data_IF_380621693960
#
_entry.id   IF_380621693960
#
_cell.length_a   1.000
_cell.length_b   1.000
_cell.length_c   1.000
_cell.angle_alpha   90.00
_cell.angle_beta   90.00
_cell.angle_gamma   90.00
#
_symmetry.space_group_name_H-M   'P 1'
#
loop_
_entity.id
_entity.type
_entity.pdbx_description
1 polymer ?
#
# COMPACT_ATOMS: atom_id res chain seq x y z
N UNK A 1 -10.53 7.31 -20.72
CA UNK A 1 -10.52 5.68 -20.45
C UNK A 1 -10.66 6.02 -18.81
N UNK A 2 -11.73 4.90 -18.39
CA UNK A 2 -12.16 4.93 -16.91
C UNK A 2 -11.11 3.37 -16.39
N UNK A 3 -10.72 3.82 -15.35
CA UNK A 3 -10.39 2.84 -14.51
C UNK A 3 -10.86 2.18 -13.61
N UNK A 4 -11.27 0.63 -13.75
CA UNK A 4 -12.31 0.32 -13.05
C UNK A 4 -11.65 -0.43 -11.72
N UNK A 5 -10.71 -1.09 -11.67
CA UNK A 5 -10.22 -1.73 -10.77
C UNK A 5 -8.34 -1.30 -10.61
N UNK A 6 -7.91 -1.38 -9.45
CA UNK A 6 -6.80 -1.53 -8.97
C UNK A 6 -6.21 -2.36 -7.97
N UNK A 7 -5.21 -3.20 -8.00
CA UNK A 7 -4.02 -3.39 -7.27
C UNK A 7 -2.96 -2.69 -6.72
N UNK A 8 -3.18 -2.75 -5.36
CA UNK A 8 -2.71 -1.70 -4.60
C UNK A 8 -1.64 -2.89 -3.14
N UNK A 9 -0.39 -2.78 -4.13
CA UNK A 9 0.56 -3.60 -3.17
C UNK A 9 1.30 -3.36 -2.34
N UNK A 10 1.62 -3.79 -1.62
CA UNK A 10 2.48 -3.24 0.04
C UNK A 10 3.10 -1.72 -0.18
N UNK A 11 1.92 -0.70 -1.09
CA UNK A 11 1.77 0.59 -0.95
C UNK A 11 1.91 1.25 0.58
N UNK A 12 2.49 3.11 -0.05
CA UNK A 12 2.84 3.84 1.36
C UNK A 12 1.43 4.68 0.31
N UNK A 13 0.12 4.81 1.29
CA UNK A 13 -0.72 6.03 0.93
C UNK A 13 -0.97 7.58 1.82
N UNK A 14 -0.56 6.86 3.15
CA UNK A 14 -0.53 8.26 3.82
C UNK A 14 1.22 8.33 4.23
N UNK A 15 1.78 9.81 3.27
CA UNK A 15 3.28 10.31 3.18
C UNK A 15 3.57 10.84 4.97
N UNK A 16 2.73 11.51 5.39
CA UNK A 16 3.32 12.04 6.65
C UNK A 16 3.25 10.91 7.89
N UNK A 17 2.92 9.97 7.68
CA UNK A 17 3.07 8.86 9.36
C UNK A 17 3.68 7.91 8.78
N UNK A 18 5.04 7.73 8.30
CA UNK A 18 6.28 7.89 7.94
C UNK A 18 7.15 6.60 9.21
N UNK A 19 8.02 6.00 8.94
CA UNK A 19 9.40 5.24 9.46
C UNK A 19 10.52 5.76 9.15
N UNK A 20 11.02 5.42 10.31
CA UNK A 20 12.69 6.34 9.72
C UNK A 20 13.21 5.99 8.54
N UNK A 21 12.88 4.77 7.86
CA UNK A 21 13.17 4.70 6.83
C UNK A 21 12.87 5.10 5.59
N UNK A 22 11.62 5.25 5.56
CA UNK A 22 10.42 5.89 4.74
C UNK A 22 10.83 7.77 4.52
N UNK A 23 11.06 7.85 5.98
CA UNK A 23 11.54 9.39 5.76
C UNK A 23 13.23 9.72 5.32
N UNK A 24 14.04 8.72 5.25
CA UNK A 24 15.43 8.84 4.27
C UNK A 24 15.27 8.99 3.57
N UNK A 25 14.10 7.82 2.38
CA UNK A 25 14.14 7.96 1.16
C UNK A 25 13.58 9.13 0.90
N UNK A 26 13.02 10.05 1.18
CA UNK A 26 11.69 11.17 0.98
C UNK A 26 12.67 12.15 0.92
N UNK A 27 13.67 11.84 2.04
CA UNK A 27 14.68 13.34 1.57
C UNK A 27 15.54 13.32 0.80
N UNK A 28 16.12 11.93 0.52
CA UNK A 28 17.05 11.85 -0.97
C UNK A 28 16.25 12.01 -2.15
N UNK A 29 14.84 11.30 -2.61
CA UNK A 29 14.66 11.08 -3.62
C UNK A 29 13.20 12.51 -3.53
N UNK A 30 13.28 13.28 -2.63
CA UNK A 30 12.19 14.49 -3.26
C UNK A 30 12.43 15.72 -3.29
N UNK A 31 12.12 16.75 -4.18
CA UNK A 31 12.80 18.07 -4.84
C UNK A 31 12.82 18.98 -3.04
N UNK A 32 12.00 18.61 -2.35
CA UNK A 32 11.68 19.68 -1.38
C UNK A 32 12.32 18.97 0.02
N UNK A 33 12.84 17.58 -0.16
CA UNK A 33 13.69 16.71 0.75
C UNK A 33 12.63 16.26 1.73
N UNK A 34 11.45 16.05 1.77
CA UNK A 34 9.81 15.97 2.37
C UNK A 34 9.43 16.92 3.50
N UNK A 35 9.73 17.67 3.28
CA UNK A 35 9.22 19.22 4.19
C UNK A 35 6.65 18.39 3.85
N UNK A 36 6.36 19.16 4.87
CA UNK A 36 5.29 18.79 5.54
C UNK A 36 4.01 19.07 4.46
N UNK A 37 4.56 20.08 3.67
CA UNK A 37 3.37 20.54 2.84
C UNK A 37 4.01 19.69 1.35
N UNK A 38 5.00 19.06 0.95
CA UNK A 38 5.53 18.45 -0.19
C UNK A 38 4.76 16.81 0.00
N UNK A 39 4.94 16.35 1.43
CA UNK A 39 4.68 15.00 1.51
C UNK A 39 2.97 14.59 1.46
N UNK A 40 2.03 16.14 2.24
CA UNK A 40 0.94 16.29 1.95
C UNK A 40 -0.09 16.26 0.79
N UNK A 41 1.35 17.12 -0.36
CA UNK A 41 1.17 16.91 -2.24
C UNK A 41 0.50 15.53 -2.26
N UNK A 42 1.89 14.66 -1.88
CA UNK A 42 1.75 13.27 -2.19
C UNK A 42 1.22 12.09 -1.41
N UNK A 43 0.37 12.58 -0.31
CA UNK A 43 -0.34 11.45 0.14
C UNK A 43 -1.73 11.43 -0.40
N UNK A 44 -1.39 9.95 -1.39
CA UNK A 44 -2.49 9.90 -1.78
C UNK A 44 -4.26 9.81 -1.02
N UNK A 45 -3.85 9.07 0.32
CA UNK A 45 -5.21 8.67 1.32
C UNK A 45 -6.14 10.40 1.23
N UNK A 46 -5.53 11.30 0.97
CA UNK A 46 -6.26 12.81 1.05
C UNK A 46 -6.87 13.21 0.00
N UNK A 47 -6.27 12.08 -0.82
CA UNK A 47 -7.09 12.63 -3.02
C UNK A 47 -8.44 11.95 -2.47
N UNK A 48 -8.72 10.85 -1.82
CA UNK A 48 -9.62 9.69 -2.25
C UNK A 48 -11.07 10.58 -2.35
N UNK A 49 -12.00 10.02 -3.55
CA UNK A 49 -13.09 10.27 -3.34
C UNK A 49 -13.77 9.16 -3.80
N UNK A 50 -14.89 8.95 -3.74
CA UNK A 50 -16.54 8.08 -4.13
C UNK A 50 -16.29 7.05 -5.37
N UNK A 51 -15.50 8.34 -5.99
CA UNK A 51 -15.39 7.58 -7.58
C UNK A 51 -13.62 6.71 -7.66
N UNK A 52 -13.35 6.83 -6.58
CA UNK A 52 -11.99 5.89 -7.00
C UNK A 52 -12.23 4.44 -7.44
N UNK A 53 -12.12 3.58 -8.18
CA UNK A 53 -11.97 2.23 -8.51
C UNK A 53 -11.81 1.58 -7.65
N UNK A 54 -12.84 0.24 -7.93
CA UNK A 54 -12.66 -1.14 -6.85
C UNK A 54 -11.14 -1.40 -6.49
N UNK A 55 -11.24 -1.78 -5.16
CA UNK A 55 -9.64 -2.04 -4.92
C UNK A 55 -9.01 -2.89 -4.33
N UNK A 56 -8.50 -3.77 -4.97
CA UNK A 56 -7.48 -4.78 -3.91
C UNK A 56 -6.38 -4.19 -2.93
N UNK A 57 -6.16 -4.27 -1.91
CA UNK A 57 -5.26 -3.95 -1.26
C UNK A 57 -4.55 -5.15 -0.17
N UNK A 58 -3.38 -5.25 -0.56
CA UNK A 58 -2.15 -6.05 0.00
C UNK A 58 -0.94 -6.15 0.42
N UNK A 59 -0.90 -6.88 2.02
CA UNK A 59 0.46 -6.18 2.64
C UNK A 59 0.91 -7.52 2.99
N UNK A 60 1.40 -8.22 3.98
CA UNK A 60 2.38 -9.03 4.63
C UNK A 60 2.76 -8.55 5.45
N UNK A 61 3.31 -9.43 6.41
CA UNK A 61 3.55 -9.44 7.94
C UNK A 61 4.50 -8.79 8.24
N UNK A 62 5.86 -9.06 7.05
CA UNK A 62 6.64 -8.32 7.87
C UNK A 62 7.26 -7.17 6.83
N UNK A 63 5.65 -6.87 5.77
CA UNK A 63 6.37 -4.90 5.22
C UNK A 63 6.53 -4.18 6.26
N UNK A 64 7.35 -3.34 6.02
CA UNK A 64 7.70 -2.68 6.94
C UNK A 64 6.42 -1.26 7.11
N UNK A 65 5.34 -1.82 5.58
CA UNK A 65 4.55 -0.71 5.71
C UNK A 65 3.36 -1.59 6.08
N UNK A 66 3.45 -2.06 6.32
CA UNK A 66 2.29 -2.99 6.89
C UNK A 66 0.97 -1.98 6.94
N UNK A 67 0.97 -1.30 8.17
CA UNK A 67 0.04 -0.44 8.99
C UNK A 67 -0.44 0.65 7.38
N UNK A 68 -0.29 0.74 6.81
CA UNK A 68 -0.49 1.42 5.71
C UNK A 68 -1.82 1.19 4.99
N UNK A 69 -1.48 -0.71 4.56
CA UNK A 69 -2.92 -1.09 4.23
C UNK A 69 -4.04 -0.57 4.77
N UNK A 70 -4.44 -1.92 6.25
CA UNK A 70 -5.26 -1.42 6.80
C UNK A 70 -6.14 -0.02 6.66
N UNK A 71 -5.16 1.42 6.98
CA UNK A 71 -5.84 2.34 7.08
C UNK A 71 -5.85 2.98 5.45
N UNK A 72 -5.58 2.71 4.65
CA UNK A 72 -6.14 2.08 3.24
C UNK A 72 -7.38 2.18 3.27
N UNK A 73 -7.42 0.91 3.71
CA UNK A 73 -8.80 0.06 3.65
C UNK A 73 -9.85 0.42 3.95
N UNK A 74 -9.52 1.16 5.70
CA UNK A 74 -10.51 2.11 5.97
C UNK A 74 -10.65 3.82 5.38
N UNK A 75 -10.01 4.33 4.93
CA UNK A 75 -9.88 5.43 4.25
C UNK A 75 -11.25 4.88 3.05
N UNK A 76 -10.74 4.22 2.51
CA UNK A 76 -11.94 3.63 0.91
C UNK A 76 -13.64 3.06 1.33
N UNK A 77 -13.71 2.25 2.31
CA UNK A 77 -14.67 2.58 2.94
C UNK A 77 -14.85 3.76 3.36
N UNK A 78 -14.93 4.66 4.41
CA UNK A 78 -15.63 5.78 4.44
C UNK A 78 -15.92 5.90 3.43
N UNK A 79 -15.25 6.07 2.29
CA UNK A 79 -15.92 7.19 0.85
C UNK A 79 -16.75 5.93 0.10
N UNK A 80 -17.26 4.60 0.32
CA UNK A 80 -18.27 3.83 -0.09
C UNK A 80 -17.52 3.29 -1.02
N UNK A 81 -16.06 3.18 -0.98
CA UNK A 81 -15.87 1.79 -2.06
C UNK A 81 -15.36 0.76 -2.20
N UNK A 82 -15.81 -0.09 -2.74
CA UNK A 82 -15.64 -1.35 -3.01
C UNK A 82 -14.31 -1.99 -2.46
N UNK A 83 -14.06 -2.63 -2.13
CA UNK A 83 -12.30 -3.09 -1.63
C UNK A 83 -12.19 -4.10 -1.00
N UNK A 84 -10.90 -4.76 -0.84
CA UNK A 84 -10.70 -5.95 -0.38
C UNK A 84 -9.45 -5.73 0.55
N UNK A 85 -8.73 -6.44 1.41
CA UNK A 85 -8.26 -6.40 2.14
C UNK A 85 -7.20 -7.80 2.47
N UNK A 86 -5.90 -8.17 1.59
CA UNK A 86 -4.95 -8.81 2.07
C UNK A 86 -4.14 -9.16 2.90
N UNK A 87 -4.14 -9.55 3.87
CA UNK A 87 -2.56 -9.64 4.83
C UNK A 87 -2.08 -11.05 4.84
N UNK A 88 -1.41 -11.69 4.09
CA UNK A 88 -0.65 -12.79 3.93
C UNK A 88 0.59 -12.50 5.29
N UNK A 89 0.66 -14.19 5.81
CA UNK A 89 1.40 -14.67 6.28
C UNK A 89 2.17 -15.83 5.82
N UNK A 90 2.94 -16.84 6.16
CA UNK A 90 3.12 -18.22 5.43
C UNK A 90 3.94 -18.58 7.00
N UNK A 91 3.64 -19.79 7.74
CA UNK A 91 4.23 -20.76 8.40
C UNK A 91 5.53 -21.32 8.36
N UNK A 92 6.07 -21.18 6.96
CA UNK A 92 7.40 -21.61 6.35
C UNK A 92 8.24 -20.24 6.33
N UNK A 93 7.84 -19.45 6.32
CA UNK A 93 8.59 -17.75 5.77
C UNK A 93 8.16 -16.79 6.53
N UNK A 94 8.92 -15.87 6.72
CA UNK A 94 8.42 -14.40 7.01
C UNK A 94 8.45 -14.13 5.87
N UNK A 95 7.03 -13.28 4.94
CA UNK A 95 6.90 -12.80 4.19
C UNK A 95 6.97 -11.33 4.45
N UNK A 96 7.91 -11.02 3.49
CA UNK A 96 8.50 -9.29 3.34
C UNK A 96 7.68 -8.69 2.54
N UNK A 97 8.27 -6.96 2.70
CA UNK A 97 7.86 -5.99 1.56
C UNK A 97 7.72 -6.33 0.20
N UNK A 98 7.02 -6.59 -0.25
CA UNK A 98 6.50 -7.11 -2.16
C UNK A 98 7.35 -8.73 -2.33
N UNK A 99 6.65 -9.34 -1.02
CA UNK A 99 6.86 -10.92 -1.37
C UNK A 99 6.62 -11.55 -2.42
N UNK A 100 5.60 -10.59 -3.29
CA UNK A 100 4.93 -11.46 -4.41
C UNK A 100 5.62 -11.34 -5.65
N UNK A 101 6.34 -10.45 -5.78
CA UNK A 101 7.52 -10.35 -6.90
C UNK A 101 9.09 -11.51 -7.17
N UNK A 102 8.44 -12.04 -5.55
CA UNK A 102 9.78 -13.49 -5.42
C UNK A 102 8.61 -14.53 -6.65
N UNK A 103 8.78 -15.06 -7.83
CA UNK A 103 8.00 -15.80 -8.21
C UNK A 103 8.27 -17.24 -8.12
N UNK A 104 9.29 -17.66 -6.94
CA UNK A 104 10.03 -18.82 -6.94
C UNK A 104 9.15 -18.93 -5.42
N UNK A 105 8.76 -18.77 -5.01
CA UNK A 105 7.80 -18.43 -3.40
C UNK A 105 6.49 -19.05 -4.11
N UNK A 106 5.66 -20.66 -3.50
CA UNK A 106 4.24 -20.58 -3.40
C UNK A 106 3.30 -19.42 -2.98
N UNK A 107 3.86 -18.83 -2.13
CA UNK A 107 3.04 -17.73 -0.92
C UNK A 107 3.12 -16.27 -1.90
N UNK A 108 4.31 -16.45 -2.86
CA UNK A 108 4.00 -14.94 -3.60
C UNK A 108 3.09 -15.51 -4.45
N UNK A 109 3.24 -16.33 -5.49
CA UNK A 109 2.10 -17.29 -7.02
C UNK A 109 0.94 -17.20 -5.76
N UNK A 110 0.91 -17.78 -5.03
CA UNK A 110 -0.95 -17.86 -4.24
C UNK A 110 -1.63 -15.93 -3.73
N UNK A 111 -0.36 -15.23 -3.95
CA UNK A 111 -1.07 -14.14 -4.20
C UNK A 111 -1.74 -13.53 -5.01
N UNK A 112 -1.17 -13.77 -6.08
CA UNK A 112 -2.36 -13.48 -7.79
C UNK A 112 -3.03 -14.06 -7.68
N UNK A 113 -3.93 -15.30 -7.41
CA UNK A 113 -5.27 -16.22 -7.25
C UNK A 113 -6.53 -14.90 -6.86
N UNK A 114 -5.79 -13.96 -6.19
CA UNK A 114 -6.79 -13.00 -5.35
C UNK A 114 -7.22 -11.76 -5.91
N UNK A 115 -5.94 -11.07 -7.09
CA UNK A 115 -5.60 -10.31 -7.45
C UNK A 115 -6.28 -9.93 -9.12
#
# INVERSE_FOLDING_TARGET
LKIKAVALNCGQYNMEDTSDMTRQLMEEYLPEKGTQEELRRISSDLYITDQFPSAYIMTAEGDFLREQAPYMYGKLKEKNVFCELHEYSSPKEKLMHVFHLNMRSEDAKRSYIFA
#
